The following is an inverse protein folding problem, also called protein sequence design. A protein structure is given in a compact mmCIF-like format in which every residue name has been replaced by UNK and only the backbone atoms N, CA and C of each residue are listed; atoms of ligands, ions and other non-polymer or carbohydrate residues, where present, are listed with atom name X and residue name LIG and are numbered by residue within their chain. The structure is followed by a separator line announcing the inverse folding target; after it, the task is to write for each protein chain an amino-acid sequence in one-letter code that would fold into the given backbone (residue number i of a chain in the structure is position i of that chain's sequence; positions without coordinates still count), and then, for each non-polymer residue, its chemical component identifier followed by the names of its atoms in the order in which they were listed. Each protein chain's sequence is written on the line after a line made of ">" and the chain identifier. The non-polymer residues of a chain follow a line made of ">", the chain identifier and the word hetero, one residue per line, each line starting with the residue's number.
data_IF_440873903676
#
_entry.id   IF_440873903676
#
_cell.length_a   1.000
_cell.length_b   1.000
_cell.length_c   1.000
_cell.angle_alpha   90.00
_cell.angle_beta   90.00
_cell.angle_gamma   90.00
#
_symmetry.space_group_name_H-M   'P 1'
#
loop_
_entity.id
_entity.type
_entity.pdbx_description
1 polymer ?
#
# COMPACT_ATOMS: atom_id res chain seq x y z
N UNK A 1 1.88 10.00 -1.03
CA UNK A 1 1.62 11.16 -0.45
C UNK A 1 0.21 11.79 -0.97
N UNK A 2 0.49 12.33 -2.49
CA UNK A 2 -0.96 12.89 -2.73
C UNK A 2 -2.15 11.43 -3.16
N UNK A 3 -2.51 10.54 -2.72
CA UNK A 3 -3.03 9.71 -2.39
C UNK A 3 -4.09 9.79 -0.76
N UNK A 4 -3.13 9.86 -0.03
CA UNK A 4 -3.59 10.14 0.81
C UNK A 4 -4.32 11.90 1.12
N UNK A 5 -3.73 13.10 0.63
CA UNK A 5 -4.43 13.90 0.04
C UNK A 5 -5.75 14.33 -0.11
N UNK A 6 -5.68 13.70 -1.15
CA UNK A 6 -7.01 13.06 -1.64
C UNK A 6 -8.05 12.57 -1.04
N UNK A 7 -7.72 11.56 0.15
CA UNK A 7 -8.33 10.80 0.36
C UNK A 7 -9.18 11.78 1.62
N UNK A 8 -8.42 12.36 1.97
CA UNK A 8 -8.18 13.85 2.85
C UNK A 8 -9.48 14.86 2.19
N UNK A 9 -9.38 15.27 1.06
CA UNK A 9 -10.11 16.32 0.77
C UNK A 9 -11.43 15.59 0.23
N UNK A 10 -11.37 14.80 0.16
CA UNK A 10 -13.05 13.79 -0.39
C UNK A 10 -13.38 13.47 1.02
N UNK A 11 -13.49 12.74 2.03
CA UNK A 11 -13.70 12.55 3.32
C UNK A 11 -13.85 13.95 3.68
N UNK A 12 -13.75 14.84 3.83
CA UNK A 12 -13.91 16.26 4.30
C UNK A 12 -14.86 17.29 3.42
N UNK A 13 -14.40 17.01 2.12
CA UNK A 13 -16.36 17.06 1.32
C UNK A 13 -18.05 16.87 1.92
N UNK A 14 -17.16 15.18 1.65
CA UNK A 14 -18.82 14.54 2.12
C UNK A 14 -19.15 14.91 3.72
N UNK A 15 -17.59 15.05 4.73
CA UNK A 15 -18.17 15.41 6.13
C UNK A 15 -19.03 16.69 6.22
N UNK A 16 -18.23 17.82 5.14
CA UNK A 16 -18.96 18.91 5.69
C UNK A 16 -20.60 18.77 5.19
N UNK A 17 -20.97 18.18 3.89
CA UNK A 17 -22.20 17.70 3.13
C UNK A 17 -23.13 17.58 4.48
N UNK A 18 -22.47 16.40 5.02
CA UNK A 18 -23.48 15.67 6.02
C UNK A 18 -23.58 16.16 7.70
N UNK A 19 -23.17 17.31 7.67
CA UNK A 19 -23.06 18.29 8.77
C UNK A 19 -22.06 17.94 9.80
N UNK A 20 -21.00 16.93 9.43
CA UNK A 20 -20.09 16.74 10.47
C UNK A 20 -18.73 17.38 10.63
N UNK A 21 -17.99 17.55 11.37
CA UNK A 21 -16.61 17.72 11.50
C UNK A 21 -15.43 16.65 11.18
N UNK A 22 -14.79 17.09 10.39
CA UNK A 22 -13.46 16.19 9.89
C UNK A 22 -12.22 16.81 11.53
N UNK A 23 -11.73 16.23 11.88
CA UNK A 23 -10.68 16.14 12.77
C UNK A 23 -9.47 15.07 12.48
N UNK A 24 -8.18 15.44 11.62
CA UNK A 24 -7.55 14.63 11.14
C UNK A 24 -6.02 14.63 12.30
N UNK A 25 -5.25 13.62 12.94
CA UNK A 25 -4.44 13.41 13.30
C UNK A 25 -3.44 12.69 12.21
N UNK A 26 -2.46 13.34 12.34
CA UNK A 26 -1.45 12.39 11.15
C UNK A 26 0.10 12.75 11.57
N UNK A 27 0.81 11.76 12.06
CA UNK A 27 1.98 11.45 11.99
C UNK A 27 2.92 12.10 10.32
N UNK A 28 4.02 12.70 10.73
CA UNK A 28 4.97 12.89 9.86
C UNK A 28 5.93 11.47 9.76
N UNK A 29 5.76 10.49 9.96
CA UNK A 29 6.73 9.33 9.46
C UNK A 29 6.72 8.89 8.51
N UNK A 30 7.87 8.35 8.02
CA UNK A 30 8.07 7.94 7.00
C UNK A 30 7.72 6.97 7.02
N UNK A 31 6.89 6.07 6.62
CA UNK A 31 6.47 4.44 6.31
C UNK A 31 7.10 3.28 5.90
N UNK A 32 8.35 3.80 4.66
CA UNK A 32 9.05 2.59 4.21
C UNK A 32 10.41 3.10 4.70
N UNK A 33 10.53 4.04 5.57
CA UNK A 33 11.93 3.95 6.44
C UNK A 33 11.96 3.29 7.75
N UNK A 34 13.14 2.37 8.17
CA UNK A 34 13.45 1.90 9.32
C UNK A 34 12.95 3.13 10.75
N UNK A 35 11.80 2.73 11.51
CA UNK A 35 11.60 3.21 12.81
C UNK A 35 12.52 4.06 13.68
N UNK A 36 12.49 4.86 13.52
CA UNK A 36 13.78 5.72 14.79
C UNK A 36 13.36 6.50 15.98
N UNK A 37 14.02 6.87 16.64
CA UNK A 37 13.14 7.91 18.07
C UNK A 37 12.25 8.98 17.93
N UNK A 38 12.30 9.36 16.59
CA UNK A 38 11.73 11.03 16.12
C UNK A 38 10.48 10.42 15.57
N UNK A 39 10.30 9.11 14.78
CA UNK A 39 8.98 8.55 14.60
C UNK A 39 8.19 8.44 16.42
N UNK A 40 8.71 7.75 17.18
CA UNK A 40 8.27 7.74 18.33
C UNK A 40 7.30 9.12 18.96
N UNK A 41 7.97 10.56 18.70
CA UNK A 41 7.32 11.59 19.45
C UNK A 41 6.50 11.77 18.50
N UNK A 42 6.72 11.54 17.00
CA UNK A 42 5.24 11.56 16.05
C UNK A 42 4.34 11.14 16.18
N UNK A 43 4.43 10.03 16.72
CA UNK A 43 3.16 9.34 16.70
C UNK A 43 2.89 9.50 17.91
N UNK A 44 3.00 10.47 19.40
CA UNK A 44 2.39 11.30 20.31
C UNK A 44 1.28 12.34 19.48
N UNK A 45 1.30 12.22 18.88
CA UNK A 45 0.19 12.93 18.34
C UNK A 45 -1.51 11.60 18.72
N UNK A 46 -1.02 11.16 18.60
CA UNK A 46 -2.37 10.30 18.65
C UNK A 46 -2.86 10.53 19.96
N UNK A 47 -2.27 10.41 21.14
CA UNK A 47 -2.32 10.21 22.16
C UNK A 47 -3.09 11.77 22.72
N UNK A 48 -3.42 12.72 21.57
CA UNK A 48 -4.33 13.82 21.21
C UNK A 48 -5.99 14.28 21.51
N UNK A 49 -6.10 12.32 20.95
CA UNK A 49 -7.47 12.36 20.37
C UNK A 49 -8.28 12.20 21.08
N UNK A 50 -9.84 12.63 21.56
CA UNK A 50 -10.46 13.20 22.50
C UNK A 50 -11.68 11.75 22.06
N UNK A 51 -11.35 10.48 22.09
CA UNK A 51 -12.45 9.48 21.96
C UNK A 51 -14.15 10.12 22.23
N UNK A 52 -14.22 10.64 22.83
CA UNK A 52 -15.81 11.03 23.80
C UNK A 52 -16.81 11.67 23.24
N UNK A 53 -15.71 12.65 22.04
CA UNK A 53 -15.79 13.56 21.41
C UNK A 53 -16.40 12.89 20.10
N UNK A 54 -15.70 12.11 19.77
CA UNK A 54 -16.06 11.54 18.47
C UNK A 54 -17.73 10.28 18.10
N UNK A 55 -17.78 10.73 16.84
CA UNK A 55 -19.47 9.51 16.35
C UNK A 55 -18.90 8.77 15.92
N UNK A 56 -17.47 8.86 14.85
CA UNK A 56 -16.78 7.53 14.33
C UNK A 56 -15.25 7.76 13.99
N UNK A 57 -14.51 7.15 14.22
CA UNK A 57 -12.93 6.96 13.54
C UNK A 57 -12.81 6.08 12.65
N UNK A 58 -12.00 6.91 11.13
CA UNK A 58 -11.99 6.47 10.29
C UNK A 58 -9.95 6.22 10.43
N UNK A 59 -9.47 5.04 10.23
CA UNK A 59 -8.28 5.07 10.29
C UNK A 59 -7.63 4.56 9.11
N UNK A 60 -6.37 4.85 8.82
CA UNK A 60 -5.29 4.41 7.35
C UNK A 60 -4.35 3.34 7.90
N UNK A 61 -4.59 2.14 8.57
CA UNK A 61 -3.64 1.99 9.44
C UNK A 61 -1.97 1.61 8.60
N UNK A 62 -1.76 1.29 7.86
CA UNK A 62 -1.00 1.12 6.60
C UNK A 62 0.18 2.77 6.88
N UNK A 63 -0.22 3.79 7.72
CA UNK A 63 0.16 5.23 7.68
C UNK A 63 0.47 5.43 9.42
N UNK A 64 0.30 4.19 9.87
CA UNK A 64 1.02 3.98 11.30
C UNK A 64 1.85 2.99 11.54
N UNK A 65 2.95 3.43 11.95
CA UNK A 65 4.19 2.46 11.63
C UNK A 65 4.30 1.25 12.73
N UNK A 66 3.61 1.67 13.74
CA UNK A 66 3.45 0.70 15.35
C UNK A 66 2.26 0.44 16.01
N UNK A 67 2.39 -1.06 15.30
CA UNK A 67 0.99 -1.98 15.71
C UNK A 67 0.53 -1.79 16.87
N UNK A 68 1.34 -1.35 17.87
CA UNK A 68 1.23 -0.81 19.16
C UNK A 68 0.10 -0.04 19.63
N UNK A 69 0.30 1.18 18.36
CA UNK A 69 -0.03 2.58 18.85
C UNK A 69 -1.35 2.23 17.71
N UNK A 70 -1.68 1.69 16.78
CA UNK A 70 -2.64 1.08 16.01
C UNK A 70 -3.76 0.75 16.96
N UNK A 71 -3.42 -0.31 18.10
CA UNK A 71 -3.75 -1.24 18.38
C UNK A 71 -4.69 -0.60 19.79
N UNK A 72 -3.82 0.44 20.57
CA UNK A 72 -4.48 1.58 21.36
C UNK A 72 -5.27 2.50 21.16
N UNK A 73 -4.86 2.73 19.64
CA UNK A 73 -6.19 3.63 18.86
C UNK A 73 -7.85 2.76 18.79
N UNK A 74 -8.10 1.70 18.38
CA UNK A 74 -8.65 0.45 18.59
C UNK A 74 -9.46 0.26 19.71
N UNK A 75 -8.69 -0.09 20.51
CA UNK A 75 -9.38 -0.09 21.68
C UNK A 75 -9.52 0.75 22.61
N UNK A 76 -9.24 2.10 22.23
CA UNK A 76 -9.86 3.30 23.28
C UNK A 76 -11.23 3.44 22.18
N UNK A 77 -11.09 3.24 20.95
CA UNK A 77 -12.54 3.68 20.35
C UNK A 77 -13.59 2.56 20.69
N UNK A 78 -12.86 1.51 21.14
CA UNK A 78 -14.13 0.29 21.27
C UNK A 78 -14.19 0.24 22.86
N UNK A 79 -13.68 1.03 23.66
CA UNK A 79 -13.84 1.29 25.20
C UNK A 79 -15.04 2.84 25.45
N UNK A 80 -14.67 3.65 24.16
CA UNK A 80 -15.87 4.86 24.52
C UNK A 80 -17.46 4.67 23.37
N UNK A 81 -17.33 3.22 22.98
CA UNK A 81 -18.30 2.95 21.60
C UNK A 81 -18.16 3.85 20.38
N UNK A 82 -16.49 4.15 19.85
CA UNK A 82 -16.81 4.83 18.77
C UNK A 82 -16.48 3.67 17.73
N UNK A 83 -17.54 3.46 16.56
CA UNK A 83 -17.27 2.44 15.53
C UNK A 83 -16.00 3.13 14.67
N UNK A 84 -15.25 2.38 14.44
CA UNK A 84 -14.08 2.05 13.20
C UNK A 84 -14.06 1.57 12.25
N UNK A 85 -13.75 3.05 11.53
CA UNK A 85 -13.68 2.58 9.81
C UNK A 85 -12.26 2.17 9.23
N UNK A 86 -11.60 1.15 9.00
CA UNK A 86 -10.71 0.39 8.45
C UNK A 86 -10.37 1.00 6.93
N UNK A 87 -9.44 1.04 6.20
CA UNK A 87 -9.38 1.90 4.96
C UNK A 87 -8.00 0.98 4.39
N UNK A 88 -8.02 -0.31 3.32
CA UNK A 88 -7.17 -0.72 3.09
C UNK A 88 -6.53 -1.61 3.45
N UNK A 89 -6.56 -2.02 4.83
CA UNK A 89 -6.03 -3.29 5.66
C UNK A 89 -7.25 -4.16 6.71
N UNK A 90 -7.60 -5.06 6.59
CA UNK A 90 -7.99 -5.71 7.63
C UNK A 90 -8.22 -5.35 8.97
N UNK A 91 -8.69 -5.02 10.37
CA UNK A 91 -9.32 -4.86 11.17
C UNK A 91 -9.81 -5.90 12.15
N UNK A 92 -9.96 -6.39 12.88
CA UNK A 92 -10.89 -7.19 13.54
C UNK A 92 -11.91 -6.42 14.33
N UNK A 93 -12.74 -6.81 14.40
CA UNK A 93 -13.62 -6.19 14.63
C UNK A 93 -14.40 -4.59 14.15
N UNK A 94 -14.34 -3.80 12.86
CA UNK A 94 -13.78 -2.78 12.34
C UNK A 94 -14.38 -3.16 11.21
N UNK A 95 -15.22 -1.48 10.62
CA UNK A 95 -16.18 -1.71 9.43
C UNK A 95 -14.69 -1.81 8.19
N UNK A 96 -14.63 -2.73 7.42
CA UNK A 96 -13.19 -2.99 6.81
C UNK A 96 -13.54 -2.19 5.09
N UNK A 97 -13.07 -1.33 4.65
CA UNK A 97 -12.63 -1.34 3.05
C UNK A 97 -11.65 -1.53 2.83
N UNK A 98 -11.87 -2.08 1.74
CA UNK A 98 -10.63 -2.63 0.72
C UNK A 98 -10.55 -2.25 -0.77
N UNK A 99 -9.42 -2.31 -1.45
CA UNK A 99 -9.58 -1.98 -2.65
C UNK A 99 -9.09 -3.53 -3.48
N UNK A 100 -10.18 -3.89 -4.36
CA UNK A 100 -9.10 -5.03 -5.24
C UNK A 100 -8.08 -4.70 -5.88
N UNK A 101 -7.09 -4.22 -5.52
CA UNK A 101 -5.77 -4.10 -5.99
C UNK A 101 -5.22 -5.18 -7.24
N UNK A 102 -5.70 -6.35 -6.28
CA UNK A 102 -5.14 -7.79 -6.96
C UNK A 102 -5.73 -7.83 -8.37
N UNK A 103 -7.12 -7.74 -8.33
CA UNK A 103 -7.57 -8.09 -9.87
C UNK A 103 -7.69 -7.21 -10.86
N UNK A 104 -6.86 -6.25 -10.40
CA UNK A 104 -6.81 -4.95 -11.39
C UNK A 104 -5.19 -4.61 -11.70
N UNK A 105 -4.37 -5.31 -11.30
CA UNK A 105 -2.61 -6.03 -11.54
C UNK A 105 -3.02 -7.10 -12.47
N UNK A 106 -3.76 -8.24 -12.18
CA UNK A 106 -4.30 -9.09 -13.14
C UNK A 106 -4.47 -8.89 -14.90
N UNK A 107 -5.56 -7.94 -14.36
CA UNK A 107 -6.29 -7.37 -15.52
C UNK A 107 -4.64 -6.53 -16.71
N UNK A 108 -3.96 -5.87 -16.12
CA UNK A 108 -2.96 -5.16 -16.57
C UNK A 108 -2.08 -6.73 -17.00
N UNK A 109 -1.48 -7.41 -15.96
CA UNK A 109 -0.60 -8.23 -16.34
C UNK A 109 -1.30 -9.27 -17.83
N UNK A 110 -2.15 -10.05 -17.87
CA UNK A 110 -3.31 -10.39 -18.77
C UNK A 110 -3.14 -9.80 -19.89
N UNK A 111 -3.31 -8.10 -20.16
CA UNK A 111 -3.22 -7.35 -21.09
C UNK A 111 -2.02 -7.39 -21.88
N UNK A 112 -0.91 -7.39 -20.76
CA UNK A 112 0.67 -7.56 -21.11
C UNK A 112 0.75 -8.68 -22.25
N UNK A 113 0.20 -9.48 -21.62
CA UNK A 113 0.67 -10.92 -22.23
C UNK A 113 -0.09 -11.19 -23.29
N UNK A 114 -1.48 -11.25 -23.14
CA UNK A 114 -2.25 -11.50 -23.97
C UNK A 114 -2.63 -10.40 -25.88
N UNK A 115 -2.55 -9.19 -25.35
CA UNK A 115 -2.61 -8.31 -26.12
C UNK A 115 -1.22 -7.98 -26.91
N UNK A 116 -0.36 -7.67 -26.23
CA UNK A 116 0.68 -7.46 -26.74
C UNK A 116 1.88 -8.93 -26.60
N UNK A 117 1.58 -10.02 -26.82
CA UNK A 117 2.07 -11.12 -26.73
C UNK A 117 3.63 -11.22 -26.23
N UNK A 118 3.64 -10.31 -25.23
CA UNK A 118 5.04 -10.71 -24.39
C UNK A 118 5.44 -12.24 -23.67
N UNK A 119 6.92 -12.59 -23.91
CA UNK A 119 7.12 -14.13 -23.17
C UNK A 119 7.81 -14.03 -21.96
N UNK A 120 8.57 -12.55 -21.83
CA UNK A 120 9.90 -12.56 -20.83
C UNK A 120 9.36 -11.16 -20.46
N UNK A 121 9.13 -11.50 -19.31
CA UNK A 121 8.30 -10.56 -18.28
C UNK A 121 9.12 -9.87 -17.13
N UNK A 122 9.78 -8.75 -16.51
CA UNK A 122 10.03 -8.50 -15.43
C UNK A 122 9.18 -8.00 -14.25
N UNK A 123 9.21 -8.16 -13.28
CA UNK A 123 8.19 -7.07 -12.34
C UNK A 123 9.18 -6.26 -11.43
N UNK A 124 8.69 -5.07 -11.63
CA UNK A 124 9.42 -4.25 -10.57
C UNK A 124 8.30 -3.84 -9.52
N UNK A 125 8.45 -5.40 -8.11
CA UNK A 125 7.57 -4.97 -7.05
C UNK A 125 7.56 -3.49 -5.80
N UNK A 126 6.90 -3.60 -4.95
CA UNK A 126 6.95 -2.62 -4.06
C UNK A 126 8.20 -3.18 -3.01
N UNK A 127 7.65 -3.02 -1.61
CA UNK A 127 8.77 -3.30 -0.26
C UNK A 127 8.51 -4.43 -0.31
N UNK A 128 9.40 -5.36 0.23
CA UNK A 128 9.31 -6.66 0.56
C UNK A 128 8.54 -6.63 2.24
N UNK A 129 7.64 -8.01 1.84
CA UNK A 129 6.98 -8.44 3.74
C UNK A 129 5.85 -7.29 3.32
N UNK A 130 5.60 -6.48 2.50
CA UNK A 130 4.45 -5.73 2.39
C UNK A 130 3.23 -5.88 1.47
N UNK A 131 2.18 -6.55 2.26
CA UNK A 131 0.63 -6.87 1.85
C UNK A 131 0.35 -6.45 0.17
N UNK A 132 0.56 -4.88 -0.11
CA UNK A 132 0.58 -4.72 -1.18
C UNK A 132 1.32 -5.42 -2.49
N UNK A 133 2.57 -5.42 -1.82
CA UNK A 133 3.74 -5.85 -2.75
C UNK A 133 3.03 -6.90 -3.05
N UNK A 134 2.41 -8.38 -1.68
CA UNK A 134 2.83 -9.41 -1.69
C UNK A 134 1.51 -10.16 -3.06
N UNK A 135 0.14 -9.16 -2.63
CA UNK A 135 -1.18 -9.61 -3.37
C UNK A 135 -0.58 -9.06 -5.11
N UNK A 136 0.27 -7.93 -5.02
CA UNK A 136 0.68 -7.53 -6.75
C UNK A 136 1.72 -9.09 -7.29
N UNK A 137 2.36 -9.33 -6.40
CA UNK A 137 3.49 -10.54 -6.80
C UNK A 137 2.60 -11.97 -7.04
N UNK A 138 1.92 -12.11 -6.34
CA UNK A 138 0.83 -13.53 -6.71
C UNK A 138 -0.18 -13.18 -7.86
N UNK A 139 -0.55 -11.77 -7.81
CA UNK A 139 -1.49 -11.72 -9.02
C UNK A 139 -0.22 -11.69 -10.45
N UNK A 140 0.63 -11.34 -10.57
CA UNK A 140 1.82 -11.39 -11.65
C UNK A 140 1.99 -12.90 -11.82
N UNK A 141 2.23 -13.52 -10.94
CA UNK A 141 2.69 -15.09 -10.74
C UNK A 141 1.65 -15.67 -11.24
N UNK A 142 0.28 -15.87 -10.77
CA UNK A 142 -0.85 -16.83 -11.15
C UNK A 142 -0.80 -16.04 -13.22
N UNK A 143 -0.72 -14.98 -13.29
CA UNK A 143 -1.21 -14.75 -14.83
C UNK A 143 0.06 -15.16 -15.46
N UNK A 144 1.66 -15.20 -15.06
CA UNK A 144 2.40 -15.86 -15.54
C UNK A 144 2.06 -17.86 -15.82
N UNK A 145 1.86 -18.14 -14.53
CA UNK A 145 1.73 -19.82 -14.96
C UNK A 145 0.08 -20.20 -15.81
N UNK A 146 -1.04 -19.07 -15.56
CA UNK A 146 -1.99 -19.35 -16.78
C UNK A 146 -1.70 -19.16 -18.19
N UNK A 147 -0.62 -18.59 -18.22
CA UNK A 147 -0.25 -18.12 -19.60
C UNK A 147 0.87 -18.67 -20.47
N UNK A 148 1.14 -20.29 -18.98
CA UNK A 148 2.76 -21.06 -19.33
C UNK A 148 3.73 -20.27 -19.54
N UNK A 149 4.20 -18.94 -19.09
CA UNK A 149 5.27 -18.49 -18.73
C UNK A 149 6.23 -19.29 -17.94
N UNK A 150 7.06 -19.80 -17.63
CA UNK A 150 7.71 -20.29 -16.83
C UNK A 150 8.86 -19.32 -16.24
N UNK A 151 9.13 -19.75 -14.61
CA UNK A 151 9.85 -18.99 -14.29
C UNK A 151 11.51 -18.56 -15.05
N UNK A 152 12.20 -19.49 -15.70
CA UNK A 152 13.62 -18.70 -16.40
C UNK A 152 12.76 -17.42 -17.70
N UNK A 153 11.38 -17.06 -17.41
CA UNK A 153 11.11 -16.45 -18.96
C UNK A 153 10.15 -14.91 -17.98
N UNK A 154 10.77 -15.22 -16.46
CA UNK A 154 9.66 -13.78 -15.54
C UNK A 154 10.95 -13.62 -14.38
N UNK A 155 11.31 -12.50 -13.98
CA UNK A 155 11.65 -12.04 -12.86
C UNK A 155 10.85 -10.79 -12.14
N UNK A 156 11.08 -11.56 -10.76
CA UNK A 156 11.10 -10.10 -9.96
C UNK A 156 12.00 -9.11 -9.49
N UNK A 157 11.74 -8.03 -9.00
CA UNK A 157 12.56 -7.58 -8.10
C UNK A 157 12.13 -6.54 -7.49
N UNK A 158 12.63 -5.62 -6.37
CA UNK A 158 11.70 -5.09 -5.34
C UNK A 158 12.51 -3.46 -5.57
N UNK A 159 11.77 -2.46 -5.86
CA UNK A 159 11.73 -0.72 -6.27
C UNK A 159 11.31 -0.15 -5.19
N UNK A 160 10.69 -0.76 -3.63
CA UNK A 160 10.64 0.25 -2.68
C UNK A 160 9.53 1.24 -2.78
N UNK A 161 8.91 0.74 -4.12
CA UNK A 161 7.65 1.79 -4.48
C UNK A 161 8.45 3.46 -4.90
N UNK A 162 9.82 3.50 -5.19
CA UNK A 162 10.63 4.64 -5.51
C UNK A 162 11.60 4.24 -6.18
N UNK A 163 11.90 5.28 -6.91
CA UNK A 163 12.62 5.99 -8.19
C UNK A 163 14.17 5.29 -8.18
N UNK A 164 15.06 5.09 -6.74
CA UNK A 164 16.01 5.27 -6.73
C UNK A 164 16.40 3.46 -6.21
N UNK A 165 15.35 2.96 -5.45
CA UNK A 165 15.58 1.42 -5.22
C UNK A 165 15.50 1.07 -6.75
N UNK A 166 14.37 1.06 -7.46
CA UNK A 166 13.96 1.06 -8.64
C UNK A 166 15.52 1.04 -9.87
N UNK A 167 15.98 1.80 -9.70
CA UNK A 167 16.92 2.08 -10.49
C UNK A 167 18.53 1.12 -10.37
N UNK A 168 18.43 0.82 -8.99
CA UNK A 168 19.94 0.22 -8.28
C UNK A 168 19.03 -1.07 -8.82
N UNK A 169 17.79 -1.65 -8.95
CA UNK A 169 17.29 -2.81 -8.99
C UNK A 169 17.78 -3.25 -10.79
N UNK A 170 17.43 -2.17 -11.30
CA UNK A 170 17.35 -2.68 -12.83
C UNK A 170 18.99 -2.31 -12.92
N UNK A 171 19.70 -1.21 -12.61
CA UNK A 171 21.27 -1.67 -12.84
C UNK A 171 21.81 -2.61 -12.31
N UNK A 172 21.60 -3.96 -11.45
CA UNK A 172 21.91 -4.71 -10.98
C UNK A 172 21.86 -6.10 -12.56
N UNK A 173 20.38 -5.48 -13.07
CA UNK A 173 19.67 -6.39 -13.78
C UNK A 173 20.64 -6.57 -14.85
N UNK A 174 20.83 -5.38 -15.68
CA UNK A 174 20.94 -4.66 -16.82
C UNK A 174 22.48 -4.63 -16.81
N UNK A 175 23.09 -4.19 -16.08
CA UNK A 175 24.87 -3.77 -16.12
C UNK A 175 25.55 -4.77 -15.45
N UNK A 176 25.27 -5.49 -14.08
CA UNK A 176 25.69 -5.78 -13.69
C UNK A 176 25.62 -7.78 -13.99
N UNK A 177 24.42 -7.95 -13.78
CA UNK A 177 24.15 -9.60 -14.68
C UNK A 177 23.79 -9.64 -15.70
N UNK A 178 24.33 -8.39 -16.35
CA UNK A 178 23.71 -8.40 -18.18
C UNK A 178 22.43 -9.37 -18.28
N UNK A 179 21.42 -9.23 -17.39
CA UNK A 179 19.78 -9.81 -18.37
C UNK A 179 19.68 -9.76 -19.62
N UNK A 180 19.46 -10.41 -20.36
CA UNK A 180 18.52 -9.78 -21.51
C UNK A 180 17.17 -9.38 -21.33
N UNK A 181 17.54 -8.45 -22.03
CA UNK A 181 15.96 -7.42 -22.05
C UNK A 181 14.60 -8.45 -22.42
N UNK A 182 13.89 -7.73 -21.46
CA UNK A 182 12.28 -8.32 -21.40
C UNK A 182 11.33 -7.56 -22.24
N UNK A 183 10.46 -8.29 -22.96
CA UNK A 183 9.69 -7.91 -23.72
C UNK A 183 8.49 -6.83 -23.16
N UNK A 184 8.30 -6.68 -21.76
CA UNK A 184 7.86 -6.13 -20.51
C UNK A 184 8.33 -5.91 -19.47
N UNK A 185 8.24 -4.62 -18.95
CA UNK A 185 8.47 -4.47 -16.96
C UNK A 185 7.13 -4.17 -17.27
N UNK A 186 6.93 -4.96 -15.62
CA UNK A 186 5.58 -4.17 -15.16
C UNK A 186 6.06 -3.77 -13.32
N UNK A 187 5.64 -2.44 -13.54
CA UNK A 187 5.50 -2.14 -12.01
C UNK A 187 4.72 -2.33 -11.08
N UNK A 188 4.98 -2.36 -9.67
CA UNK A 188 3.63 -2.52 -9.23
C UNK A 188 2.88 -0.67 -8.58
N UNK A 189 3.76 0.51 -9.09
CA UNK A 189 3.07 2.20 -9.11
C UNK A 189 3.87 2.32 -10.57
N UNK A 190 3.35 3.73 -10.56
CA UNK A 190 3.27 4.81 -11.59
C UNK A 190 4.70 5.92 -11.10
N UNK A 191 5.01 5.57 -9.62
CA UNK A 191 6.48 6.54 -9.45
C UNK A 191 7.58 5.71 -9.90
#
# INVERSE_FOLDING_TARGET
>A
EEYRLQCVRALNKYAVQQGYRLFIFHSKTDFYLPLTPTDDGEMSIFQLIQYHMLDAMIVLPDTIKRDSVLQSIIDSCRSHNVPVISIDKFLEGCVNFRFDYSNSFETLCQHVVQKHHAKRLFMMAGVRDNTFSDERIHAFEKVMAENNITPDNYRIGYGDFWEKPTRETLEQWFIEEQCAIPDAIICANDT
#
